data_IF_239943313321
#
_entry.id   IF_239943313321
#
_cell.length_a   1.000
_cell.length_b   1.000
_cell.length_c   1.000
_cell.angle_alpha   90.00
_cell.angle_beta   90.00
_cell.angle_gamma   90.00
#
_symmetry.space_group_name_H-M   'P 1'
#
loop_
_entity.id
_entity.type
_entity.pdbx_description
1 polymer ?
#
# COMPACT_ATOMS: atom_id res chain seq x y z
N UNK A 1 -24.93 8.62 -1.35
CA UNK A 1 -25.09 8.00 0.14
C UNK A 1 -24.22 6.46 0.59
N UNK A 2 -23.32 6.92 1.23
CA UNK A 2 -22.10 6.44 1.67
C UNK A 2 -21.91 4.38 1.28
N UNK A 3 -21.77 4.16 0.33
CA UNK A 3 -21.68 2.59 0.00
C UNK A 3 -20.32 1.82 0.46
N UNK A 4 -19.30 3.05 1.17
CA UNK A 4 -18.44 2.73 1.57
C UNK A 4 -18.54 2.55 2.94
N UNK A 5 -19.17 3.13 3.80
CA UNK A 5 -19.48 2.65 4.96
C UNK A 5 -20.49 2.10 6.15
N UNK A 6 -21.69 1.45 4.88
CA UNK A 6 -22.13 0.05 5.23
C UNK A 6 -21.72 -0.89 5.28
N UNK A 7 -20.55 -1.22 4.17
CA UNK A 7 -19.26 -2.23 4.36
C UNK A 7 -18.79 -2.02 5.68
N UNK A 8 -18.30 -0.72 6.10
CA UNK A 8 -17.04 -1.11 7.13
C UNK A 8 -18.15 -1.53 9.00
N UNK A 9 -19.37 -1.31 9.06
CA UNK A 9 -20.12 -1.85 9.86
C UNK A 9 -20.35 -3.72 10.45
N UNK A 10 -20.41 -4.15 8.71
CA UNK A 10 -20.63 -5.66 9.40
C UNK A 10 -19.08 -6.42 9.44
N UNK A 11 -18.22 -5.77 9.29
CA UNK A 11 -16.96 -6.36 9.89
C UNK A 11 -16.75 -6.03 10.88
N UNK A 12 -17.66 -5.30 11.87
CA UNK A 12 -16.82 -4.77 13.23
C UNK A 12 -16.66 -6.06 14.05
N UNK A 13 -17.73 -6.38 14.20
CA UNK A 13 -17.98 -7.37 15.40
C UNK A 13 -16.76 -8.33 15.00
N UNK A 14 -16.14 -8.70 13.94
CA UNK A 14 -14.85 -9.74 13.87
C UNK A 14 -13.70 -9.10 13.98
N UNK A 15 -13.53 -7.89 13.75
CA UNK A 15 -12.49 -7.23 13.76
C UNK A 15 -12.14 -6.99 15.25
N UNK A 16 -13.47 -7.17 15.93
CA UNK A 16 -12.89 -6.70 17.44
C UNK A 16 -12.78 -8.43 18.05
N UNK A 17 -13.73 -9.46 17.76
CA UNK A 17 -12.81 -10.42 17.92
C UNK A 17 -11.33 -10.89 17.70
N UNK A 18 -11.67 -10.49 16.41
CA UNK A 18 -10.29 -10.98 15.41
C UNK A 18 -9.03 -9.85 16.31
N UNK A 19 -9.23 -8.68 16.62
CA UNK A 19 -8.29 -7.64 17.39
C UNK A 19 -7.82 -8.03 18.91
N UNK A 20 -9.07 -9.04 19.77
CA UNK A 20 -8.72 -9.52 20.56
C UNK A 20 -7.82 -10.80 20.90
N UNK A 21 -7.68 -11.53 19.67
CA UNK A 21 -7.26 -12.86 19.11
C UNK A 21 -5.26 -12.08 19.06
N UNK A 22 -5.56 -11.04 17.97
CA UNK A 22 -4.30 -10.00 18.11
C UNK A 22 -3.49 -9.47 18.97
N UNK A 23 -4.04 -9.37 20.14
CA UNK A 23 -3.46 -8.92 21.32
C UNK A 23 -2.92 -9.97 21.88
N UNK A 24 -3.74 -11.02 22.23
CA UNK A 24 -3.01 -12.38 22.93
C UNK A 24 -1.75 -12.84 22.27
N UNK A 25 -1.25 -12.45 21.05
CA UNK A 25 0.24 -12.93 20.38
C UNK A 25 1.22 -12.35 21.07
N UNK A 26 0.99 -11.03 21.73
CA UNK A 26 1.90 -10.02 22.91
C UNK A 26 2.30 -11.19 23.98
N UNK A 27 1.60 -12.31 24.22
CA UNK A 27 1.88 -13.12 25.29
C UNK A 27 2.73 -14.30 25.25
N UNK A 28 2.54 -14.49 23.82
CA UNK A 28 3.16 -16.09 23.15
C UNK A 28 4.49 -16.04 22.71
N UNK A 29 5.68 -16.84 23.12
CA UNK A 29 7.13 -16.33 22.64
C UNK A 29 6.95 -16.75 20.36
N UNK A 30 8.24 -15.41 20.77
CA UNK A 30 8.68 -15.63 18.86
C UNK A 30 8.33 -16.82 18.47
N UNK A 31 9.36 -17.57 18.73
CA UNK A 31 9.74 -18.76 18.50
C UNK A 31 8.72 -19.75 18.31
N UNK A 32 7.58 -19.74 19.02
CA UNK A 32 6.45 -20.50 19.15
C UNK A 32 5.63 -20.48 18.13
N UNK A 33 5.53 -19.18 17.28
CA UNK A 33 4.36 -18.71 16.58
C UNK A 33 5.27 -18.88 15.12
N UNK A 34 6.31 -18.82 14.72
CA UNK A 34 7.20 -18.44 13.94
C UNK A 34 7.24 -19.90 13.50
N UNK A 35 7.12 -21.08 14.56
CA UNK A 35 7.36 -22.72 14.15
C UNK A 35 5.88 -23.08 13.73
N UNK A 36 4.95 -22.45 14.57
CA UNK A 36 3.65 -22.78 13.17
C UNK A 36 3.26 -22.21 11.81
N UNK A 37 4.08 -21.11 11.46
CA UNK A 37 3.54 -20.26 10.37
C UNK A 37 3.73 -21.00 9.20
N UNK A 38 2.96 -20.88 8.63
CA UNK A 38 3.06 -21.55 6.70
C UNK A 38 5.12 -20.37 6.60
N UNK A 39 5.69 -20.84 5.39
CA UNK A 39 6.22 -20.32 5.10
C UNK A 39 6.27 -18.67 4.35
N UNK A 40 5.21 -18.70 3.37
CA UNK A 40 4.98 -17.74 3.20
C UNK A 40 4.34 -16.45 4.27
N UNK A 41 3.86 -16.70 5.35
CA UNK A 41 3.62 -15.84 6.21
C UNK A 41 5.26 -15.10 6.93
N UNK A 42 5.70 -15.84 7.65
CA UNK A 42 6.93 -15.65 7.90
C UNK A 42 7.73 -15.02 7.19
N UNK A 43 7.54 -15.25 6.15
CA UNK A 43 7.91 -14.49 4.52
C UNK A 43 7.47 -12.83 4.94
N UNK A 44 6.06 -12.74 4.76
CA UNK A 44 5.07 -11.64 4.93
C UNK A 44 6.00 -10.56 6.50
N UNK A 45 5.63 -11.49 7.06
CA UNK A 45 6.34 -10.53 8.50
C UNK A 45 7.93 -10.19 8.43
N UNK A 46 9.03 -10.50 7.69
CA UNK A 46 10.00 -10.59 7.71
C UNK A 46 9.55 -8.79 6.67
N UNK A 47 9.33 -9.21 5.84
CA UNK A 47 9.07 -7.78 5.07
C UNK A 47 7.94 -6.46 5.51
N UNK A 48 7.32 -6.93 6.51
CA UNK A 48 6.25 -5.89 7.34
C UNK A 48 7.31 -5.07 8.21
N UNK A 49 8.35 -5.92 9.20
CA UNK A 49 9.26 -5.40 9.82
C UNK A 49 10.23 -4.77 9.50
N UNK A 50 11.03 -4.90 8.59
CA UNK A 50 12.03 -4.43 7.35
C UNK A 50 11.24 -3.33 7.32
N UNK A 51 10.15 -3.04 6.75
CA UNK A 51 9.24 -1.60 6.20
C UNK A 51 8.79 -1.01 7.18
N UNK A 52 8.50 -1.06 8.40
CA UNK A 52 8.23 -1.00 9.73
C UNK A 52 9.43 0.28 10.12
N UNK A 53 10.45 -1.05 10.45
CA UNK A 53 12.12 -0.49 10.46
C UNK A 53 12.33 0.62 10.09
N UNK A 54 12.54 0.54 8.57
CA UNK A 54 12.37 1.94 7.30
C UNK A 54 11.73 3.01 8.04
N UNK A 55 10.49 2.84 8.45
CA UNK A 55 9.80 4.27 8.58
C UNK A 55 9.95 4.52 10.21
N UNK A 56 11.33 4.08 10.58
CA UNK A 56 11.65 4.35 11.83
C UNK A 56 11.15 4.01 13.63
N UNK A 57 10.38 2.70 13.18
CA UNK A 57 9.97 1.97 14.28
C UNK A 57 11.10 1.03 14.85
N UNK A 58 11.03 0.84 16.17
CA UNK A 58 12.29 0.25 16.75
C UNK A 58 12.12 -1.37 16.65
N UNK A 59 13.08 -1.95 16.40
CA UNK A 59 12.95 -3.31 15.81
C UNK A 59 11.79 -4.22 16.50
N UNK A 60 12.01 -4.36 17.92
CA UNK A 60 11.14 -5.06 18.33
C UNK A 60 9.81 -4.91 18.36
N UNK A 61 9.48 -3.57 18.69
CA UNK A 61 8.26 -3.08 17.90
C UNK A 61 7.57 -3.30 16.77
N UNK A 62 8.67 -3.20 15.66
CA UNK A 62 8.38 -3.09 13.89
C UNK A 62 7.74 -4.58 13.62
N UNK A 63 8.80 -6.09 14.82
CA UNK A 63 8.73 -7.16 14.66
C UNK A 63 7.15 -7.86 15.38
N UNK A 64 6.91 -6.84 16.23
CA UNK A 64 5.65 -7.68 17.32
C UNK A 64 4.86 -7.16 16.06
N UNK A 65 3.99 -5.45 15.72
CA UNK A 65 3.74 -4.99 14.98
C UNK A 65 3.26 -5.80 13.40
N UNK A 66 4.76 -6.08 13.09
CA UNK A 66 4.59 -7.01 11.31
C UNK A 66 3.66 -8.20 11.67
N UNK A 67 3.77 -9.22 12.47
CA UNK A 67 2.95 -10.30 13.14
C UNK A 67 1.80 -9.76 13.50
N UNK A 68 1.04 -8.94 13.69
CA UNK A 68 -0.27 -8.29 14.19
C UNK A 68 -0.75 -8.28 12.57
N UNK A 69 0.01 -7.37 12.09
CA UNK A 69 -0.67 -7.30 10.66
C UNK A 69 -0.75 -8.36 9.87
N UNK A 70 0.52 -9.19 9.83
CA UNK A 70 0.40 -10.59 8.68
C UNK A 70 -0.75 -11.25 9.57
N UNK A 71 -1.16 -11.25 10.63
CA UNK A 71 -2.47 -12.74 10.97
C UNK A 71 -3.62 -11.55 10.62
N UNK A 72 -3.87 -10.53 10.56
CA UNK A 72 -4.97 -9.59 10.25
C UNK A 72 -5.20 -10.04 8.53
N UNK A 73 -4.08 -9.69 8.18
CA UNK A 73 -3.68 -9.93 6.38
C UNK A 73 -4.26 -11.41 6.46
N UNK A 74 -3.58 -12.25 6.70
CA UNK A 74 -4.10 -14.14 6.57
C UNK A 74 -5.48 -13.88 6.94
N UNK A 75 -6.20 -13.16 8.13
CA UNK A 75 -7.65 -13.87 8.27
C UNK A 75 -8.05 -13.14 7.25
N UNK A 76 -7.97 -11.75 6.80
CA UNK A 76 -8.95 -10.98 5.53
C UNK A 76 -8.78 -12.04 4.07
N UNK A 77 -7.85 -12.34 3.77
CA UNK A 77 -7.04 -12.58 2.73
C UNK A 77 -6.66 -14.45 2.57
N UNK A 78 -6.85 -14.62 3.42
CA UNK A 78 -6.92 -16.51 3.42
C UNK A 78 -7.92 -17.26 3.16
N UNK A 79 -7.69 -18.23 2.36
CA UNK A 79 -8.49 -19.33 1.90
C UNK A 79 -9.02 -18.91 0.54
N UNK A 80 -8.38 -17.96 -0.39
CA UNK A 80 -8.68 -18.15 -1.74
C UNK A 80 -6.84 -17.20 -2.05
N UNK A 81 -6.40 -17.82 -3.83
CA UNK A 81 -5.11 -17.68 -3.87
C UNK A 81 -5.90 -16.00 -4.69
N UNK A 82 -4.70 -15.33 -3.88
CA UNK A 82 -4.67 -14.02 -4.38
C UNK A 82 -3.45 -13.54 -5.46
N UNK A 83 -3.44 -12.67 -6.86
CA UNK A 83 -2.27 -12.83 -7.72
C UNK A 83 -1.85 -11.40 -6.92
N UNK A 84 -0.89 -11.08 -6.84
CA UNK A 84 -0.10 -9.76 -6.41
C UNK A 84 0.68 -9.48 -7.86
N UNK A 85 -0.03 -8.82 -8.59
CA UNK A 85 0.78 -7.93 -9.59
C UNK A 85 2.16 -7.13 -9.35
N UNK A 86 3.27 -7.66 -10.06
CA UNK A 86 4.77 -6.44 -9.47
C UNK A 86 4.75 -5.46 -9.50
N UNK A 87 5.08 -5.01 -8.60
CA UNK A 87 5.35 -3.50 -8.16
C UNK A 87 5.94 -2.38 -9.11
N UNK A 88 6.04 -2.96 -10.73
CA UNK A 88 6.89 -2.11 -11.49
C UNK A 88 5.23 -0.91 -11.56
N UNK A 89 4.41 -1.50 -12.03
CA UNK A 89 2.75 -0.18 -11.96
C UNK A 89 2.85 0.37 -11.01
N UNK A 90 3.10 0.30 -9.92
CA UNK A 90 3.09 1.14 -8.40
C UNK A 90 4.29 1.96 -8.70
N UNK A 91 5.80 1.52 -8.92
CA UNK A 91 6.34 1.85 -8.93
C UNK A 91 6.98 3.29 -9.88
N UNK A 92 6.06 2.62 -11.26
CA UNK A 92 5.64 3.64 -12.12
C UNK A 92 4.60 5.14 -11.61
N UNK A 93 3.90 4.95 -10.76
CA UNK A 93 3.21 5.59 -10.46
C UNK A 93 3.66 6.33 -9.54
N UNK A 94 4.31 6.17 -8.82
CA UNK A 94 5.49 6.46 -7.91
C UNK A 94 6.08 7.46 -8.47
N UNK A 95 6.70 7.26 -9.58
CA UNK A 95 8.22 7.71 -10.33
C UNK A 95 7.17 8.78 -10.73
N UNK A 96 5.79 8.62 -11.55
CA UNK A 96 4.88 9.71 -12.46
C UNK A 96 4.58 11.04 -11.53
N UNK A 97 4.06 10.52 -10.41
CA UNK A 97 3.71 11.68 -8.89
C UNK A 97 4.99 12.04 -9.03
N UNK A 98 6.16 12.08 -8.45
CA UNK A 98 7.31 12.66 -8.39
C UNK A 98 7.85 13.37 -9.46
N UNK A 99 7.72 13.46 -10.77
CA UNK A 99 7.89 13.62 -12.02
C UNK A 99 7.06 15.42 -11.74
N UNK A 100 5.85 14.96 -11.38
CA UNK A 100 4.44 15.71 -11.46
C UNK A 100 4.88 16.68 -10.45
N UNK A 101 5.41 16.55 -9.16
CA UNK A 101 5.55 17.53 -7.82
C UNK A 101 7.05 18.17 -8.31
N UNK A 102 7.84 17.68 -9.05
CA UNK A 102 9.10 18.58 -9.48
C UNK A 102 8.85 18.89 -10.63
N UNK A 103 7.49 19.05 -11.94
CA UNK A 103 7.30 19.64 -12.74
C UNK A 103 7.04 21.18 -13.10
N UNK A 104 7.54 22.18 -13.47
CA UNK A 104 7.67 23.54 -13.11
C UNK A 104 7.14 24.25 -14.89
N UNK A 105 6.83 23.59 -15.79
CA UNK A 105 6.30 23.87 -17.20
C UNK A 105 7.47 23.90 -18.03
N UNK A 106 8.67 23.34 -17.39
CA UNK A 106 9.91 23.72 -18.41
C UNK A 106 10.77 23.31 -18.23
N UNK A 107 11.22 22.18 -17.51
CA UNK A 107 12.15 21.20 -16.92
C UNK A 107 11.78 19.91 -17.63
N UNK A 108 11.25 19.98 -18.81
CA UNK A 108 10.95 18.50 -18.98
C UNK A 108 12.21 17.66 -19.61
N UNK A 109 13.33 18.21 -20.16
CA UNK A 109 14.73 17.29 -20.25
C UNK A 109 15.26 16.97 -19.12
N UNK A 110 15.22 17.92 -18.36
CA UNK A 110 15.83 17.66 -16.69
C UNK A 110 14.91 16.37 -15.75
N UNK A 111 13.73 16.40 -16.13
CA UNK A 111 13.25 15.47 -15.69
C UNK A 111 13.41 14.05 -16.44
N UNK A 112 13.33 14.03 -17.69
CA UNK A 112 13.46 12.92 -18.50
C UNK A 112 14.95 12.22 -18.00
N UNK A 113 15.80 13.10 -17.55
CA UNK A 113 17.31 12.50 -17.43
C UNK A 113 17.54 11.97 -16.25
N UNK A 114 16.90 12.87 -15.24
CA UNK A 114 17.20 12.41 -13.73
C UNK A 114 16.09 11.08 -13.39
N UNK A 115 15.03 10.69 -13.71
CA UNK A 115 13.97 9.90 -13.87
C UNK A 115 14.16 8.61 -15.08
N UNK A 116 15.28 8.65 -15.99
CA UNK A 116 15.55 7.66 -16.80
C UNK A 116 14.87 7.63 -17.65
N UNK A 117 13.67 8.42 -17.72
CA UNK A 117 12.88 8.31 -19.46
C UNK A 117 13.14 9.32 -20.02
N UNK A 118 12.44 8.76 -21.61
CA UNK A 118 12.37 9.35 -23.11
C UNK A 118 12.01 11.38 -22.74
N UNK A 119 12.32 11.84 -23.46
CA UNK A 119 11.68 12.50 -23.61
C UNK A 119 9.98 12.54 -23.74
N UNK A 120 9.71 12.21 -24.80
CA UNK A 120 8.10 11.54 -24.70
C UNK A 120 7.27 11.05 -23.98
N UNK A 121 7.85 10.03 -23.34
CA UNK A 121 7.52 9.36 -22.19
C UNK A 121 7.33 10.59 -20.64
N UNK A 122 8.27 11.71 -20.66
CA UNK A 122 8.19 11.97 -19.76
C UNK A 122 6.80 13.58 -20.08
N UNK A 123 6.99 13.59 -21.11
CA UNK A 123 5.68 14.40 -21.54
C UNK A 123 4.50 14.14 -21.68
N UNK A 124 4.21 12.40 -22.02
CA UNK A 124 2.92 11.34 -21.47
C UNK A 124 2.76 11.41 -19.96
N UNK A 125 3.46 11.20 -19.44
CA UNK A 125 3.57 11.24 -17.75
C UNK A 125 2.68 12.43 -17.35
N UNK A 126 3.68 13.40 -17.80
CA UNK A 126 2.90 15.35 -17.56
C UNK A 126 1.37 15.17 -17.49
N UNK A 127 1.35 14.80 -18.88
CA UNK A 127 -0.42 15.00 -19.42
C UNK A 127 -0.93 14.48 -18.92
N UNK A 128 -0.87 12.85 -18.31
CA UNK A 128 -1.76 12.33 -17.50
C UNK A 128 -1.92 12.86 -15.80
N UNK A 129 -0.99 13.04 -15.99
CA UNK A 129 -0.96 14.01 -13.84
C UNK A 129 -1.54 15.31 -14.14
N UNK A 130 -1.24 15.78 -15.47
CA UNK A 130 -2.50 17.02 -15.13
C UNK A 130 -4.08 16.48 -15.38
N UNK A 131 -4.17 15.60 -16.06
CA UNK A 131 -5.80 15.32 -16.29
C UNK A 131 -6.65 14.65 -14.81
N UNK A 132 -5.34 13.80 -14.14
CA UNK A 132 -5.74 13.43 -12.85
C UNK A 132 -6.03 14.60 -11.91
N UNK A 133 -5.26 15.14 -11.84
CA UNK A 133 -5.54 16.91 -11.27
C UNK A 133 -6.53 17.66 -11.74
N UNK A 134 -6.46 17.26 -12.90
CA UNK A 134 -7.90 18.42 -13.58
C UNK A 134 -9.17 17.44 -12.59
N UNK A 135 -9.40 16.61 -13.16
CA UNK A 135 -10.40 15.64 -12.34
C UNK A 135 -11.07 15.58 -10.73
N UNK A 136 -9.81 15.82 -10.11
CA UNK A 136 -9.57 16.18 -9.05
C UNK A 136 -10.24 17.20 -8.15
N UNK A 137 -9.83 18.50 -8.90
CA UNK A 137 -10.38 19.47 -8.30
C UNK A 137 -11.52 20.61 -9.28
N UNK A 138 -11.79 19.60 -10.44
CA UNK A 138 -12.85 20.32 -11.90
C UNK A 138 -13.85 18.72 -11.80
N UNK A 139 -14.51 18.47 -10.90
CA UNK A 139 -15.53 17.30 -11.41
C UNK A 139 -16.27 17.65 -12.72
N UNK A 140 -16.27 16.67 -13.07
CA UNK A 140 -17.02 16.85 -14.65
C UNK A 140 -18.23 17.75 -14.53
N UNK A 141 -18.30 18.70 -15.16
CA UNK A 141 -19.87 19.47 -15.44
C UNK A 141 -20.88 19.13 -16.03
N UNK A 142 -21.09 18.02 -16.99
CA UNK A 142 -21.56 17.33 -17.87
C UNK A 142 -20.98 15.82 -17.90
N UNK A 143 -21.42 15.41 -16.37
CA UNK A 143 -22.05 14.28 -16.23
C UNK A 143 -22.95 13.88 -16.99
N UNK A 144 -22.33 12.51 -18.06
CA UNK A 144 -23.14 11.87 -18.82
C UNK A 144 -24.51 10.62 -18.37
N UNK A 145 -26.03 10.68 -17.90
CA UNK A 145 -26.42 9.99 -17.58
C UNK A 145 -26.35 9.13 -18.26
#
# INVERSE_FOLDING_TARGET
>A
MDSNQENLDLFADDHESLGQLVDRLDQIPAAELTAKWPKALAELVDVLACELGRGGMAADKALTQARKLALVQAHYMGGRAYYIPTGEHLKAALRDRAIWDEFNGRNIDQLARKHGLSVPQTYAVVAEQRELTRRRHQPDLFGYQ
#
